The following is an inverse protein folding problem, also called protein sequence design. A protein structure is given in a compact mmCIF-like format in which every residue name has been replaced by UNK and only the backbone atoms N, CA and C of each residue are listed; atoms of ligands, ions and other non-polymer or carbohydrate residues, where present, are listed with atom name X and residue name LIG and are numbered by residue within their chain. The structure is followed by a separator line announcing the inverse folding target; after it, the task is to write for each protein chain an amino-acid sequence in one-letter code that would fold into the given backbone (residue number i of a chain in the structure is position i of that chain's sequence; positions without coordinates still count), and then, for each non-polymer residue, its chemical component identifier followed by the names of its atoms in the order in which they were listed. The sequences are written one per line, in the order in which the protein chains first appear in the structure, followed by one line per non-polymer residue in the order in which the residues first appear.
data_IF_818605915102
#
_entry.id   IF_818605915102
#
_cell.length_a   1.000
_cell.length_b   1.000
_cell.length_c   1.000
_cell.angle_alpha   90.00
_cell.angle_beta   90.00
_cell.angle_gamma   90.00
#
_symmetry.space_group_name_H-M   'P 1'
#
loop_
_entity.id
_entity.type
_entity.pdbx_description
1 polymer ?
#
# COMPACT_ATOMS: atom_id res chain seq x y z
N UNK A 1 -15.57 -15.28 5.72
CA UNK A 1 -14.58 -13.96 6.94
C UNK A 1 -14.95 -12.60 6.07
N UNK A 2 -14.64 -11.22 6.87
CA UNK A 2 -14.62 -9.87 6.55
C UNK A 2 -13.39 -9.61 6.08
N UNK A 3 -13.04 -9.65 5.35
CA UNK A 3 -11.97 -8.87 4.36
C UNK A 3 -12.01 -6.93 4.72
N UNK A 4 -11.16 -7.04 5.90
CA UNK A 4 -11.30 -5.48 6.00
C UNK A 4 -10.86 -4.16 5.11
N UNK A 5 -11.58 -3.25 4.98
CA UNK A 5 -11.42 -2.65 3.68
C UNK A 5 -9.53 -2.11 3.60
N UNK A 6 -9.10 -1.91 4.82
CA UNK A 6 -7.37 -1.69 4.36
C UNK A 6 -6.85 -2.51 3.98
N UNK A 7 -7.61 -3.84 4.51
CA UNK A 7 -6.12 -5.12 3.48
C UNK A 7 -6.33 -4.72 2.37
N UNK A 8 -7.51 -4.67 1.44
CA UNK A 8 -8.01 -4.71 0.58
C UNK A 8 -7.47 -3.80 -0.18
N UNK A 9 -7.48 -2.27 0.24
CA UNK A 9 -6.32 -1.32 -0.66
C UNK A 9 -4.98 -1.52 0.00
N UNK A 10 -4.53 -2.15 0.47
CA UNK A 10 -3.03 -2.68 0.47
C UNK A 10 -2.93 -3.81 -0.59
N UNK A 11 -3.64 -4.62 -0.75
CA UNK A 11 -3.62 -5.78 -1.33
C UNK A 11 -3.00 -5.20 -3.15
N UNK A 12 -4.86 -4.21 -3.17
CA UNK A 12 -4.33 -3.38 -4.52
C UNK A 12 -3.21 -2.67 -4.98
N UNK A 13 -2.69 -1.93 -4.11
CA UNK A 13 -1.39 -1.49 -3.66
C UNK A 13 -0.05 -1.78 -4.25
N UNK A 14 0.25 -3.32 -3.88
CA UNK A 14 1.17 -3.78 -3.42
C UNK A 14 0.86 -4.75 -4.85
N UNK A 15 0.02 -5.15 -5.45
CA UNK A 15 -0.18 -5.51 -6.90
C UNK A 15 0.11 -4.69 -7.98
N UNK A 16 -0.10 -3.09 -8.11
CA UNK A 16 0.93 -2.60 -8.79
C UNK A 16 2.35 -2.41 -8.73
N UNK A 17 3.05 -2.69 -7.43
CA UNK A 17 4.04 -2.90 -7.05
C UNK A 17 4.35 -4.01 -7.82
N UNK A 18 3.86 -5.31 -7.35
CA UNK A 18 3.96 -6.58 -8.50
C UNK A 18 4.32 -6.16 -10.10
N UNK A 19 3.82 -5.38 -10.40
CA UNK A 19 3.61 -4.80 -12.14
C UNK A 19 5.08 -4.21 -12.21
N UNK A 20 5.77 -3.74 -11.53
CA UNK A 20 6.66 -2.71 -11.30
C UNK A 20 6.17 -1.35 -11.99
N UNK A 21 4.57 -1.15 -11.63
CA UNK A 21 4.01 0.54 -11.47
C UNK A 21 3.99 1.30 -10.31
N UNK A 22 3.83 2.75 -10.65
CA UNK A 22 3.72 3.26 -9.24
C UNK A 22 1.90 3.22 -9.08
N UNK A 23 1.86 2.87 -8.03
CA UNK A 23 0.27 3.14 -7.11
C UNK A 23 -0.51 4.51 -7.12
N UNK A 24 -1.42 4.56 -7.37
CA UNK A 24 -1.96 6.05 -7.76
C UNK A 24 -3.40 5.93 -6.84
N UNK A 25 -3.84 6.56 -5.83
CA UNK A 25 -5.06 6.36 -5.52
C UNK A 25 -6.36 6.55 -6.09
N UNK A 26 -6.32 7.04 -6.87
CA UNK A 26 -7.39 7.67 -8.30
C UNK A 26 -7.03 5.94 -9.37
N UNK A 27 -5.93 5.61 -9.35
CA UNK A 27 -6.29 4.31 -10.33
C UNK A 27 -6.99 3.31 -9.48
N UNK A 28 -6.73 3.03 -8.35
CA UNK A 28 -7.35 2.23 -7.10
C UNK A 28 -8.88 2.31 -7.09
N UNK A 29 -9.45 3.73 -7.65
CA UNK A 29 -10.29 4.34 -6.89
C UNK A 29 -10.64 4.25 -5.53
N UNK A 30 -9.89 4.84 -4.82
CA UNK A 30 -9.78 5.36 -2.93
C UNK A 30 -9.73 6.56 -2.27
N UNK A 31 -10.12 6.79 -1.78
CA UNK A 31 -9.75 8.22 -0.91
C UNK A 31 -8.57 8.32 -0.81
N UNK A 32 -8.09 9.47 -1.06
CA UNK A 32 -6.53 10.06 -1.08
C UNK A 32 -5.98 9.68 0.48
N UNK A 33 -6.90 9.74 1.61
CA UNK A 33 -6.43 9.20 2.84
C UNK A 33 -6.02 7.59 3.30
N UNK A 34 -6.91 6.99 2.85
CA UNK A 34 -7.19 5.69 2.96
C UNK A 34 -6.15 5.15 2.21
N UNK A 35 -5.93 5.87 0.96
CA UNK A 35 -4.20 5.07 0.10
C UNK A 35 -3.16 5.62 1.32
N UNK A 36 -2.91 6.66 1.30
CA UNK A 36 -1.51 7.24 2.52
C UNK A 36 -1.86 6.35 3.59
N UNK A 37 -2.62 5.73 4.17
CA UNK A 37 -2.54 5.63 5.61
C UNK A 37 -1.97 3.44 4.99
N UNK A 38 -2.73 2.77 4.05
CA UNK A 38 -2.77 1.73 3.41
C UNK A 38 -1.34 1.58 3.03
N UNK A 39 -0.35 2.90 2.56
CA UNK A 39 1.18 2.50 2.26
C UNK A 39 1.75 2.98 3.27
N UNK A 40 1.29 3.91 4.57
CA UNK A 40 2.01 3.76 5.83
C UNK A 40 2.09 2.29 6.81
N UNK A 41 1.65 1.36 6.46
CA UNK A 41 1.10 0.09 7.09
C UNK A 41 1.97 -0.57 6.09
N UNK A 42 2.22 -0.40 4.78
CA UNK A 42 2.99 -1.44 4.12
C UNK A 42 4.47 -1.18 4.34
N UNK A 43 4.62 0.10 4.22
CA UNK A 43 6.25 0.59 5.06
C UNK A 43 6.32 0.02 6.43
N UNK A 44 5.83 0.47 7.51
CA UNK A 44 5.45 -0.27 8.69
C UNK A 44 5.84 -1.25 8.44
N UNK A 45 5.02 -2.68 8.41
CA UNK A 45 4.92 -3.53 8.16
C UNK A 45 5.89 -4.43 7.40
N UNK A 46 6.77 -3.53 6.44
CA UNK A 46 7.95 -3.72 5.58
C UNK A 46 7.73 -4.88 4.49
N UNK A 47 6.33 -4.45 3.76
CA UNK A 47 5.69 -5.32 2.53
C UNK A 47 6.25 -4.77 1.50
N UNK A 48 6.95 -3.76 1.27
CA UNK A 48 7.17 -3.02 -0.05
C UNK A 48 8.64 -1.77 0.52
N UNK A 49 9.79 -1.48 -0.55
CA UNK A 49 10.89 -1.31 -0.22
C UNK A 49 10.62 0.21 -1.20
N UNK A 50 11.53 1.15 -0.89
CA UNK A 50 11.37 2.10 -1.11
C UNK A 50 10.44 3.33 -1.61
N UNK A 51 9.64 3.33 -0.30
CA UNK A 51 8.43 4.05 0.00
C UNK A 51 8.77 4.84 1.06
N UNK A 52 9.08 6.35 0.88
CA UNK A 52 9.06 7.56 1.40
C UNK A 52 7.82 8.50 1.73
N UNK A 53 7.84 9.09 2.97
CA UNK A 53 6.65 10.05 3.14
C UNK A 53 7.35 11.21 2.90
N UNK A 54 6.54 12.52 2.94
CA UNK A 54 6.29 13.91 3.32
C UNK A 54 5.50 13.95 3.72
N UNK A 55 5.90 14.46 5.05
CA UNK A 55 4.87 14.76 6.32
C UNK A 55 4.52 16.18 6.78
N UNK A 56 3.59 17.23 6.56
CA UNK A 56 3.16 18.34 6.98
C UNK A 56 3.54 18.27 9.26
N UNK A 57 4.08 19.82 9.40
CA UNK A 57 3.89 20.23 10.76
C UNK A 57 3.06 20.11 11.45
N UNK A 58 1.64 20.20 11.13
CA UNK A 58 0.55 20.19 11.81
C UNK A 58 -0.27 18.85 11.76
N UNK A 59 -0.02 17.95 13.18
CA UNK A 59 -0.94 16.28 13.18
C UNK A 59 0.14 15.83 12.58
N UNK A 60 1.17 15.59 11.77
CA UNK A 60 2.20 14.48 11.28
C UNK A 60 1.58 13.85 10.26
N UNK A 61 0.74 14.53 9.76
CA UNK A 61 -0.29 14.20 8.45
C UNK A 61 0.86 13.62 6.79
N UNK A 62 0.75 12.75 6.18
CA UNK A 62 1.19 12.48 5.26
C UNK A 62 0.74 13.27 3.92
N UNK A 63 1.31 14.21 3.16
CA UNK A 63 0.98 15.23 2.36
C UNK A 63 1.28 14.94 0.89
N UNK A 64 2.39 13.92 0.97
CA UNK A 64 2.66 13.25 -0.27
C UNK A 64 3.52 11.77 -0.14
N UNK A 65 3.32 10.36 -0.53
CA UNK A 65 3.79 9.73 -0.29
C UNK A 65 4.62 9.73 -1.63
N UNK A 66 6.18 9.02 -1.93
CA UNK A 66 6.73 8.79 -2.70
C UNK A 66 7.07 6.93 -3.00
N UNK A 67 6.82 6.72 -4.26
CA UNK A 67 6.75 4.87 -4.39
C UNK A 67 7.42 4.74 -5.87
N UNK A 68 7.74 5.51 -6.63
CA UNK A 68 8.62 5.59 -7.77
C UNK A 68 9.84 4.32 -7.40
N UNK A 69 9.92 3.52 -8.06
CA UNK A 69 10.82 2.39 -8.10
C UNK A 69 10.77 1.22 -6.40
N UNK A 70 8.67 1.16 -6.14
CA UNK A 70 8.94 0.45 -4.89
C UNK A 70 9.27 -0.82 -5.61
N UNK A 71 9.19 -2.14 -4.76
CA UNK A 71 9.93 -3.04 -4.61
C UNK A 71 8.95 -3.95 -3.80
N UNK A 72 8.25 -5.36 -3.87
CA UNK A 72 7.79 -5.97 -3.17
C UNK A 72 9.08 -6.83 -2.27
N UNK A 73 9.17 -7.04 -1.24
CA UNK A 73 9.68 -7.74 -0.27
C UNK A 73 9.17 -9.41 -0.44
N UNK A 74 9.48 -9.97 0.07
CA UNK A 74 9.48 -11.56 0.68
C UNK A 74 7.66 -11.49 1.42
N UNK A 75 7.84 -10.27 2.29
CA UNK A 75 6.61 -10.55 3.33
C UNK A 75 5.39 -9.90 2.60
N UNK A 76 5.64 -9.11 1.70
CA UNK A 76 4.92 -8.43 0.63
C UNK A 76 4.15 -9.92 -0.28
N UNK A 77 4.94 -10.30 -0.90
CA UNK A 77 4.17 -11.53 -1.77
C UNK A 77 3.50 -12.54 -0.86
N UNK A 78 4.25 -12.75 -0.09
CA UNK A 78 2.87 -13.28 1.16
C UNK A 78 1.81 -12.80 1.41
N UNK A 79 1.90 -11.59 1.88
CA UNK A 79 1.17 -11.21 1.91
C UNK A 79 -0.45 -11.22 1.05
N UNK A 80 0.08 -11.05 -0.62
CA UNK A 80 -0.67 -11.18 -1.76
C UNK A 80 -1.52 -12.61 -1.57
N UNK A 81 -0.52 -13.80 -1.87
CA UNK A 81 -0.42 -14.94 -2.12
C UNK A 81 -2.21 -15.21 -0.58
N UNK A 82 -1.37 -15.13 0.62
CA UNK A 82 -2.52 -15.18 1.77
C UNK A 82 -3.80 -14.55 1.87
N UNK A 83 -4.12 -13.34 1.05
CA UNK A 83 -5.04 -12.59 0.57
C UNK A 83 -5.80 -13.24 -0.33
N UNK A 84 -5.13 -13.75 -1.18
CA UNK A 84 -5.90 -14.37 -2.42
C UNK A 84 -6.58 -15.61 -2.06
N UNK A 85 -6.06 -16.78 -1.56
CA UNK A 85 -6.30 -17.45 -0.63
C UNK A 85 -7.61 -16.98 0.15
N UNK A 86 -8.11 -16.33 0.80
CA UNK A 86 -9.07 -15.67 1.39
C UNK A 86 -9.87 -14.96 0.72
N UNK A 87 -10.30 -15.27 -0.72
CA UNK A 87 -11.03 -14.09 -1.09
C UNK A 87 -12.00 -14.96 -2.54
N UNK A 88 -11.08 -16.25 -3.01
CA UNK A 88 -11.09 -17.76 -3.53
C UNK A 88 -12.57 -18.08 -2.96
#
# INVERSE_FOLDING_TARGET
MKIKKNEAIMYLILKYIEQEEDPEFRKIDVEKKDFHAALEKINEAGLATNITFSRGSLLHRIKVAFTNGSRLTQAGRYFITDFESRVD
#
